data_IF_125911544912
#
_entry.id   IF_125911544912
#
_cell.length_a   1.000
_cell.length_b   1.000
_cell.length_c   1.000
_cell.angle_alpha   90.00
_cell.angle_beta   90.00
_cell.angle_gamma   90.00
#
_symmetry.space_group_name_H-M   'P 1'
#
loop_
_entity.id
_entity.type
_entity.pdbx_description
1 polymer ?
#
# COMPACT_ATOMS: atom_id res chain seq x y z
N UNK A 1 -20.43 3.65 0.65
CA UNK A 1 -20.01 2.18 1.16
C UNK A 1 -21.31 2.67 1.96
N UNK A 2 -22.03 0.95 2.09
CA UNK A 2 -23.29 0.75 2.71
C UNK A 2 -22.69 -0.17 4.25
N UNK A 3 -23.92 -0.21 5.48
CA UNK A 3 -23.37 -0.97 6.85
C UNK A 3 -22.49 -2.37 6.42
N UNK A 4 -22.80 -2.70 5.08
CA UNK A 4 -22.01 -3.85 4.97
C UNK A 4 -20.92 -4.00 4.29
N UNK A 5 -20.80 -2.80 3.43
CA UNK A 5 -19.44 -2.67 2.97
C UNK A 5 -18.15 -2.15 4.21
N UNK A 6 -18.70 -1.33 5.18
CA UNK A 6 -17.82 -0.87 6.66
C UNK A 6 -17.81 -1.93 7.17
N UNK A 7 -18.50 -3.06 7.27
CA UNK A 7 -18.72 -4.01 8.05
C UNK A 7 -16.89 -5.28 7.69
N UNK A 8 -17.31 -5.49 6.24
CA UNK A 8 -16.08 -5.85 5.62
C UNK A 8 -15.11 -5.29 5.21
N UNK A 9 -14.71 -3.89 5.90
CA UNK A 9 -13.68 -3.05 5.55
C UNK A 9 -12.81 -3.21 6.88
N UNK A 10 -13.99 -3.39 8.33
CA UNK A 10 -13.37 -3.39 9.22
C UNK A 10 -12.82 -4.95 9.53
N UNK A 11 -13.58 -6.08 8.98
CA UNK A 11 -13.26 -7.41 9.26
C UNK A 11 -11.81 -7.38 8.39
N UNK A 12 -11.46 -7.01 7.17
CA UNK A 12 -10.29 -7.07 6.42
C UNK A 12 -9.08 -6.39 7.11
N UNK A 13 -9.63 -5.17 8.17
CA UNK A 13 -8.70 -4.13 8.89
C UNK A 13 -8.36 -4.81 9.87
N UNK A 14 -8.80 -5.55 10.36
CA UNK A 14 -8.54 -6.55 11.38
C UNK A 14 -7.79 -7.92 11.41
N UNK A 15 -8.04 -8.53 10.12
CA UNK A 15 -7.27 -9.83 9.52
C UNK A 15 -5.73 -9.63 9.17
N UNK A 16 -5.43 -7.77 9.04
CA UNK A 16 -3.99 -7.30 8.54
C UNK A 16 -2.96 -7.90 10.05
N UNK A 17 -3.32 -7.50 10.67
CA UNK A 17 -2.38 -7.67 12.30
C UNK A 17 -2.52 -9.56 12.96
N UNK A 18 -4.05 -10.00 13.01
CA UNK A 18 -4.06 -11.50 12.67
C UNK A 18 -2.97 -12.10 12.03
N UNK A 19 -2.82 -11.85 10.38
CA UNK A 19 -2.11 -12.80 9.55
C UNK A 19 -0.44 -12.42 10.39
N UNK A 20 -0.10 -10.94 10.52
CA UNK A 20 0.90 -10.91 10.90
C UNK A 20 1.28 -12.12 12.00
N UNK A 21 0.77 -12.26 13.11
CA UNK A 21 0.89 -12.73 14.23
C UNK A 21 0.87 -14.43 14.02
N UNK A 22 -0.01 -14.29 13.01
CA UNK A 22 0.18 -16.58 12.58
C UNK A 22 1.29 -16.11 11.69
N UNK A 23 2.34 -15.43 10.97
CA UNK A 23 3.46 -15.78 10.24
C UNK A 23 4.97 -15.43 11.01
N UNK A 24 4.11 -15.52 12.76
CA UNK A 24 5.39 -15.83 13.64
C UNK A 24 5.82 -13.80 13.70
N UNK A 25 5.04 -13.22 13.66
CA UNK A 25 5.47 -11.63 13.92
C UNK A 25 4.77 -11.55 14.73
N UNK A 26 4.99 -10.18 15.73
CA UNK A 26 4.22 -10.00 16.93
C UNK A 26 2.52 -9.69 17.15
N UNK A 27 1.93 -10.10 17.95
CA UNK A 27 0.54 -9.56 18.02
C UNK A 27 0.78 -7.74 18.45
N UNK A 28 -0.33 -7.10 17.63
CA UNK A 28 -0.48 -5.67 17.34
C UNK A 28 -2.14 -5.33 17.81
N UNK A 29 -2.61 -4.52 18.07
CA UNK A 29 -3.41 -3.42 17.47
C UNK A 29 -3.87 -3.25 16.29
N UNK A 30 -5.03 -3.40 15.94
CA UNK A 30 -5.49 -2.23 14.26
C UNK A 30 -5.29 -1.02 14.45
N UNK A 31 -4.36 -0.25 13.46
CA UNK A 31 -4.35 0.79 13.30
C UNK A 31 -4.78 1.95 12.03
N UNK A 32 -4.21 2.61 11.96
CA UNK A 32 -5.28 3.49 10.52
C UNK A 32 -4.50 3.30 9.50
N UNK A 33 -2.90 2.55 9.72
CA UNK A 33 -2.77 2.03 8.17
C UNK A 33 -3.51 0.88 7.49
N UNK A 34 -3.77 -0.01 8.61
CA UNK A 34 -4.72 -1.37 7.90
C UNK A 34 -6.09 -0.76 7.45
N UNK A 35 -6.93 0.24 8.43
CA UNK A 35 -8.09 0.68 7.50
C UNK A 35 -7.95 1.40 6.34
N UNK A 36 -7.06 2.09 6.16
CA UNK A 36 -6.61 2.39 4.92
C UNK A 36 -6.51 1.65 3.86
N UNK A 37 -5.68 0.66 4.12
CA UNK A 37 -5.06 -0.53 3.17
C UNK A 37 -6.72 -1.30 2.99
N UNK A 38 -7.50 -1.36 3.66
CA UNK A 38 -8.37 -2.40 3.36
C UNK A 38 -9.61 -1.22 2.66
N UNK A 39 -9.98 -0.10 2.77
CA UNK A 39 -10.38 1.02 2.26
C UNK A 39 -10.25 0.84 0.77
N UNK A 40 -8.95 0.75 0.41
CA UNK A 40 -8.15 0.52 -1.13
C UNK A 40 -8.57 -0.35 -1.20
N UNK A 41 -8.41 -1.89 -0.90
CA UNK A 41 -9.25 -2.81 -1.39
C UNK A 41 -10.58 -3.40 -1.53
N UNK A 42 -11.20 -2.63 -1.12
CA UNK A 42 -12.65 -2.48 -0.64
C UNK A 42 -13.46 -2.06 -1.70
N UNK A 43 -14.01 -2.43 -3.01
CA UNK A 43 -15.14 -1.94 -3.72
C UNK A 43 -16.76 -1.29 -2.68
N UNK A 44 -16.97 -0.43 -3.05
CA UNK A 44 -18.29 -0.20 -2.62
C UNK A 44 -19.49 -0.55 -3.40
N UNK A 45 -20.51 -1.07 -2.82
CA UNK A 45 -21.35 -1.79 -2.88
C UNK A 45 -22.65 -0.84 -3.45
N UNK A 46 -22.34 0.91 -2.97
CA UNK A 46 -23.30 1.71 -3.91
C UNK A 46 -23.35 2.19 -5.44
N UNK A 47 -22.24 1.66 -6.19
CA UNK A 47 -22.39 1.76 -7.88
C UNK A 47 -23.33 1.25 -8.37
N UNK A 48 -23.11 -0.27 -7.73
CA UNK A 48 -24.04 -1.26 -8.76
C UNK A 48 -25.65 -1.12 -8.01
N UNK A 49 -25.97 -0.84 -7.20
CA UNK A 49 -27.05 -0.70 -6.12
C UNK A 49 -27.63 0.84 -6.83
N UNK A 50 -27.03 2.06 -7.15
CA UNK A 50 -27.68 3.01 -7.67
C UNK A 50 -28.28 2.49 -8.84
N UNK A 51 -27.00 2.00 -9.78
CA UNK A 51 -27.83 1.83 -11.21
C UNK A 51 -28.92 0.47 -11.11
N UNK A 52 -29.29 -0.10 -10.08
CA UNK A 52 -29.90 -1.28 -10.39
C UNK A 52 -31.39 0.03 -10.00
N UNK A 53 -30.85 0.44 -8.70
CA UNK A 53 -32.15 1.32 -8.21
C UNK A 53 -33.11 2.52 -9.56
N UNK A 54 -31.95 3.08 -10.41
CA UNK A 54 -31.90 4.09 -11.33
C UNK A 54 -33.12 3.27 -12.18
N UNK A 55 -32.64 1.69 -12.89
CA UNK A 55 -33.14 1.13 -13.47
C UNK A 55 -34.97 1.12 -12.97
N UNK A 56 -35.13 0.31 -12.13
CA UNK A 56 -36.25 0.20 -11.29
C UNK A 56 -36.89 1.49 -11.74
N UNK A 57 -36.36 2.57 -10.94
CA UNK A 57 -37.21 3.43 -11.25
C UNK A 57 -37.87 4.33 -12.37
N UNK A 58 -37.58 4.03 -13.65
CA UNK A 58 -37.08 4.48 -14.83
C UNK A 58 -38.28 3.61 -15.33
N UNK A 59 -38.01 1.81 -14.99
CA UNK A 59 -39.37 0.50 -15.45
C UNK A 59 -40.33 0.96 -14.72
N UNK A 60 -40.36 1.75 -14.26
CA UNK A 60 -42.11 2.04 -13.25
C UNK A 60 -42.62 3.26 -13.00
N UNK A 61 -41.86 4.26 -14.00
CA UNK A 61 -42.18 5.54 -13.86
C UNK A 61 -42.97 6.21 -12.85
N UNK A 62 -41.82 6.03 -11.91
CA UNK A 62 -41.99 5.71 -9.89
C UNK A 62 -40.92 7.08 -9.79
N UNK A 63 -40.64 8.50 -10.50
CA UNK A 63 -39.56 8.87 -10.72
C UNK A 63 -39.82 10.24 -9.28
N UNK A 64 -41.62 10.13 -9.67
CA UNK A 64 -42.10 11.24 -8.55
C UNK A 64 -42.45 10.50 -7.51
N UNK A 65 -42.34 9.19 -7.26
CA UNK A 65 -42.61 8.29 -5.86
C UNK A 65 -40.93 8.58 -4.93
N UNK A 66 -40.17 8.75 -6.31
CA UNK A 66 -39.11 8.49 -5.22
C UNK A 66 -37.52 9.36 -5.57
N UNK A 67 -38.27 10.91 -5.79
CA UNK A 67 -37.58 11.93 -6.52
C UNK A 67 -36.58 11.90 -5.25
N UNK A 68 -36.04 12.05 -4.21
CA UNK A 68 -35.59 12.14 -3.07
C UNK A 68 -34.19 11.12 -3.66
N UNK A 69 -34.34 10.00 -4.10
CA UNK A 69 -33.70 8.75 -4.13
C UNK A 69 -33.17 9.04 -5.41
N UNK A 70 -33.93 9.40 -7.10
CA UNK A 70 -33.57 10.03 -7.58
C UNK A 70 -32.12 11.24 -7.82
N UNK A 71 -32.63 12.09 -7.13
CA UNK A 71 -31.87 13.12 -6.73
C UNK A 71 -30.54 12.94 -5.93
N UNK A 72 -30.64 12.07 -5.41
CA UNK A 72 -29.44 11.17 -4.48
C UNK A 72 -28.56 10.39 -5.53
N UNK A 73 -28.97 9.66 -6.38
CA UNK A 73 -28.50 9.20 -7.44
C UNK A 73 -27.79 9.77 -8.81
N UNK A 74 -28.14 10.93 -8.97
CA UNK A 74 -27.81 12.33 -9.71
C UNK A 74 -26.31 12.54 -9.19
N UNK A 75 -26.73 13.12 -7.66
CA UNK A 75 -25.42 13.62 -6.93
C UNK A 75 -24.58 12.62 -7.54
N UNK A 76 -24.87 11.12 -6.80
CA UNK A 76 -23.54 10.38 -6.61
C UNK A 76 -22.68 10.29 -7.92
N UNK A 77 -23.44 10.28 -9.34
CA UNK A 77 -23.03 10.28 -10.45
C UNK A 77 -22.13 10.95 -11.12
N UNK A 78 -22.58 13.04 -10.22
CA UNK A 78 -21.74 13.52 -10.43
C UNK A 78 -20.45 13.38 -9.67
N UNK A 79 -20.23 13.08 -8.09
CA UNK A 79 -18.96 13.15 -7.83
C UNK A 79 -18.34 11.80 -7.90
N UNK A 80 -18.84 10.64 -8.91
CA UNK A 80 -18.08 9.87 -9.79
C UNK A 80 -17.17 10.76 -10.91
N UNK A 81 -17.97 11.24 -11.96
CA UNK A 81 -17.13 11.80 -12.98
C UNK A 81 -16.37 12.59 -12.38
N UNK A 82 -16.57 13.74 -10.93
CA UNK A 82 -15.34 14.47 -10.90
C UNK A 82 -14.40 14.19 -10.52
N UNK A 83 -14.52 12.48 -9.50
CA UNK A 83 -13.22 12.50 -9.36
C UNK A 83 -12.26 11.16 -10.40
N UNK A 84 -12.96 10.51 -11.47
CA UNK A 84 -12.52 10.40 -12.51
C UNK A 84 -11.79 11.11 -13.16
N UNK A 85 -12.55 12.41 -13.65
CA UNK A 85 -12.03 13.54 -14.59
C UNK A 85 -10.65 14.01 -13.65
N UNK A 86 -10.88 13.98 -12.05
CA UNK A 86 -9.58 14.75 -11.24
C UNK A 86 -8.39 13.52 -11.37
N UNK A 87 -8.66 12.17 -11.35
CA UNK A 87 -7.95 11.28 -11.61
C UNK A 87 -7.06 11.56 -12.92
N UNK A 88 -7.77 11.85 -13.80
CA UNK A 88 -7.14 12.11 -15.49
C UNK A 88 -6.36 13.14 -15.20
N UNK A 89 -6.57 14.35 -14.58
CA UNK A 89 -5.61 16.05 -14.36
C UNK A 89 -4.48 15.14 -13.64
N UNK A 90 -4.83 15.02 -12.56
CA UNK A 90 -3.56 14.13 -11.62
C UNK A 90 -2.44 12.94 -12.02
N UNK A 91 -2.98 12.23 -13.50
CA UNK A 91 -2.29 11.84 -14.16
C UNK A 91 -1.40 12.52 -14.89
N UNK A 92 -2.47 13.07 -15.97
CA UNK A 92 -1.78 14.00 -16.91
C UNK A 92 -1.25 14.99 -16.78
N UNK A 93 -0.99 16.02 -15.19
CA UNK A 93 0.19 16.28 -14.65
C UNK A 93 1.16 15.34 -13.92
N UNK A 94 1.21 14.51 -13.87
CA UNK A 94 2.19 13.65 -13.68
C UNK A 94 3.08 13.18 -14.85
N UNK A 95 2.19 13.01 -15.73
CA UNK A 95 3.12 12.33 -16.56
C UNK A 95 4.16 13.94 -17.18
N UNK A 96 3.67 15.30 -16.93
CA UNK A 96 3.73 16.14 -17.62
C UNK A 96 5.02 16.93 -16.77
N UNK A 97 5.38 16.16 -15.81
CA UNK A 97 6.48 16.30 -14.42
C UNK A 97 7.50 16.18 -14.59
N UNK A 98 7.35 14.58 -15.27
CA UNK A 98 8.77 14.09 -15.74
C UNK A 98 9.19 12.99 -14.65
N UNK A 99 8.81 13.27 -13.53
CA UNK A 99 10.13 12.80 -12.44
C UNK A 99 9.16 11.60 -11.38
N UNK A 100 8.92 10.33 -12.52
CA UNK A 100 8.28 9.18 -11.87
C UNK A 100 9.66 7.82 -12.20
N UNK A 101 9.63 7.53 -10.93
CA UNK A 101 9.86 6.10 -10.71
C UNK A 101 9.29 5.26 -11.06
N UNK A 102 9.17 4.14 -12.19
CA UNK A 102 7.91 2.90 -12.64
C UNK A 102 8.00 1.93 -11.78
N UNK A 103 6.76 1.40 -11.64
CA UNK A 103 6.43 0.20 -10.56
C UNK A 103 7.41 -0.07 -10.28
N UNK A 104 8.44 -0.89 -11.12
CA UNK A 104 9.28 -1.32 -10.69
C UNK A 104 10.62 -0.85 -10.18
N UNK A 105 10.69 0.17 -10.49
CA UNK A 105 11.69 0.92 -9.73
C UNK A 105 11.30 1.14 -8.00
N UNK A 106 10.15 1.59 -8.04
CA UNK A 106 9.75 1.46 -6.60
C UNK A 106 9.59 -0.01 -5.98
N UNK A 107 9.13 -0.69 -6.76
CA UNK A 107 9.53 -1.82 -5.83
C UNK A 107 11.05 -2.43 -5.59
N UNK A 108 11.24 -2.06 -6.45
CA UNK A 108 13.00 -2.44 -6.73
C UNK A 108 13.68 -1.65 -5.49
N UNK A 109 13.16 -0.08 -5.28
CA UNK A 109 13.66 0.56 -3.87
C UNK A 109 13.22 -0.07 -2.40
N UNK A 110 11.82 -0.68 -2.90
CA UNK A 110 11.45 -1.30 -1.70
C UNK A 110 12.70 -2.76 -1.27
N UNK A 111 12.79 -3.76 -2.44
CA UNK A 111 13.86 -4.62 -2.06
C UNK A 111 15.24 -4.06 -1.64
N UNK A 112 15.76 -2.91 -1.65
CA UNK A 112 16.84 -2.53 -1.90
C UNK A 112 16.83 -1.78 -0.45
N UNK A 113 15.80 -1.40 0.15
CA UNK A 113 15.62 -0.90 1.55
C UNK A 113 15.76 -2.25 2.47
N UNK A 114 14.91 -3.65 2.12
CA UNK A 114 14.87 -4.53 2.72
C UNK A 114 16.00 -5.35 2.94
N UNK A 115 17.19 -5.21 1.88
CA UNK A 115 18.32 -6.33 1.97
C UNK A 115 19.20 -5.01 2.67
N UNK A 116 19.05 -3.53 2.89
CA UNK A 116 20.23 -3.11 3.47
C UNK A 116 19.79 -3.26 4.84
N UNK A 117 18.75 -3.57 5.22
CA UNK A 117 18.24 -3.86 6.63
C UNK A 117 19.16 -4.83 6.98
N UNK A 118 18.25 -6.26 6.21
CA UNK A 118 19.06 -7.71 6.57
C UNK A 118 20.75 -7.23 6.68
N UNK A 119 20.93 -6.91 5.62
CA UNK A 119 22.97 -6.99 5.89
C UNK A 119 23.27 -5.81 6.66
N UNK A 120 22.77 -5.49 7.55
CA UNK A 120 22.89 -4.51 8.70
C UNK A 120 22.86 -5.45 10.15
N UNK A 121 21.48 -6.47 10.01
CA UNK A 121 21.20 -7.40 10.84
C UNK A 121 22.56 -8.03 10.90
N UNK A 122 23.27 -8.89 9.84
CA UNK A 122 23.92 -9.59 9.86
C UNK A 122 25.46 -9.17 10.03
N UNK A 123 25.54 -7.81 10.06
CA UNK A 123 26.79 -6.83 10.71
C UNK A 123 27.13 -7.07 11.67
N UNK A 124 25.80 -6.36 12.35
CA UNK A 124 25.26 -6.81 13.88
C UNK A 124 25.74 -7.96 14.58
N UNK A 125 25.20 -8.90 13.74
CA UNK A 125 25.17 -10.37 14.42
C UNK A 125 27.03 -11.19 14.09
N UNK A 126 27.39 -10.97 13.42
CA UNK A 126 29.21 -10.93 13.00
C UNK A 126 29.80 -10.44 14.36
N UNK A 127 29.79 -8.96 14.50
CA UNK A 127 30.15 -8.53 15.38
C UNK A 127 29.86 -8.99 16.73
N UNK A 128 28.37 -9.18 17.33
CA UNK A 128 27.95 -9.98 18.47
C UNK A 128 28.86 -11.17 18.66
N UNK A 129 29.02 -12.43 17.49
CA UNK A 129 29.70 -13.30 17.48
C UNK A 129 31.24 -13.31 18.08
N UNK A 130 31.80 -12.31 17.49
CA UNK A 130 33.08 -11.20 17.59
C UNK A 130 33.20 -11.78 18.94
N UNK A 131 32.46 -10.66 19.68
CA UNK A 131 32.41 -10.38 21.23
C UNK A 131 32.18 -11.49 22.06
N UNK A 132 31.60 -12.52 22.16
CA UNK A 132 31.09 -13.77 22.42
C UNK A 132 32.68 -14.42 21.87
N UNK A 133 33.50 -14.26 21.06
CA UNK A 133 34.74 -15.40 21.17
C UNK A 133 34.04 -16.58 20.21
N UNK A 134 33.14 -16.79 19.35
CA UNK A 134 32.47 -17.64 18.90
C UNK A 134 32.98 -17.66 17.34
N UNK A 135 34.00 -16.94 16.96
CA UNK A 135 34.39 -16.54 15.49
C UNK A 135 36.18 -15.84 16.38
N UNK A 136 36.84 -15.82 15.18
CA UNK A 136 38.33 -15.77 15.47
C UNK A 136 38.08 -14.18 14.64
N UNK A 137 38.99 -13.32 15.04
CA UNK A 137 39.25 -11.83 14.45
C UNK A 137 39.11 -11.53 12.47
N UNK A 138 39.70 -12.43 12.49
CA UNK A 138 40.57 -13.05 11.14
C UNK A 138 38.83 -12.91 10.29
N UNK A 139 38.49 -14.14 10.36
CA UNK A 139 36.81 -14.39 10.27
C UNK A 139 35.95 -13.25 10.32
N UNK A 140 35.60 -12.51 11.55
CA UNK A 140 34.92 -11.43 11.62
C UNK A 140 35.45 -10.27 10.84
N UNK A 141 36.46 -10.09 10.28
CA UNK A 141 36.70 -9.08 9.30
C UNK A 141 36.67 -9.17 8.01
N UNK A 142 36.65 -10.66 7.70
CA UNK A 142 36.26 -10.92 5.73
C UNK A 142 34.79 -11.02 6.27
N UNK A 143 33.85 -11.56 7.34
CA UNK A 143 32.36 -11.33 7.01
C UNK A 143 32.06 -10.48 6.87
N UNK A 144 32.61 -9.29 7.80
CA UNK A 144 32.19 -7.57 8.02
C UNK A 144 32.11 -7.36 6.52
N UNK A 145 33.67 -7.31 6.30
CA UNK A 145 34.25 -6.79 4.77
C UNK A 145 33.06 -6.91 3.78
N UNK A 146 33.33 -8.34 3.98
CA UNK A 146 31.70 -8.82 2.46
C UNK A 146 30.67 -8.25 2.72
N UNK A 147 29.57 -7.99 4.14
CA UNK A 147 28.49 -7.42 4.00
C UNK A 147 28.33 -5.97 4.10
N UNK A 148 29.90 -4.94 4.44
CA UNK A 148 29.79 -3.92 3.78
C UNK A 148 29.95 -3.54 2.68
N UNK A 149 30.33 -4.49 1.92
CA UNK A 149 31.14 -3.78 0.41
C UNK A 149 29.14 -4.42 -0.13
N UNK A 150 28.30 -5.28 0.41
CA UNK A 150 27.23 -5.88 -0.16
C UNK A 150 26.14 -4.72 0.13
N UNK A 151 26.12 -3.96 1.62
CA UNK A 151 25.62 -2.61 2.02
C UNK A 151 25.93 -1.66 0.85
N UNK A 152 27.40 -1.38 1.06
CA UNK A 152 27.79 0.05 -0.10
C UNK A 152 26.68 -0.01 -1.79
N UNK A 153 26.91 -1.48 -2.10
CA UNK A 153 26.65 -1.77 -3.89
C UNK A 153 25.30 -1.64 -3.57
N UNK A 154 24.57 -1.68 -2.43
CA UNK A 154 23.02 -1.95 -2.25
C UNK A 154 22.47 -0.42 -2.30
N UNK A 155 23.29 0.43 -1.55
CA UNK A 155 23.05 2.02 -1.17
C UNK A 155 23.31 2.69 -1.81
N UNK A 156 24.08 2.48 -3.01
CA UNK A 156 24.78 3.13 -4.47
C UNK A 156 23.64 3.27 -5.60
N UNK A 157 22.92 1.91 -5.84
CA UNK A 157 22.50 1.46 -6.41
C UNK A 157 20.40 2.72 -5.91
N UNK A 158 20.50 2.30 -4.31
CA UNK A 158 19.31 2.93 -4.26
C UNK A 158 19.37 4.29 -4.12
N UNK A 159 20.82 5.36 -4.20
CA UNK A 159 20.93 6.62 -4.44
C UNK A 159 20.35 6.97 -5.80
N UNK A 160 21.11 5.98 -6.41
CA UNK A 160 20.99 6.23 -8.08
C UNK A 160 19.53 6.11 -8.46
N UNK A 161 18.70 5.16 -8.09
CA UNK A 161 17.17 5.79 -8.13
C UNK A 161 16.33 6.44 -7.34
N UNK A 162 16.73 6.63 -6.35
CA UNK A 162 16.43 8.14 -5.84
C UNK A 162 16.91 9.53 -6.66
N UNK A 163 17.83 9.55 -6.67
CA UNK A 163 18.20 10.53 -7.94
C UNK A 163 17.88 10.98 -8.74
N UNK A 164 17.15 9.69 -9.74
CA UNK A 164 16.39 9.69 -10.86
C UNK A 164 14.99 10.12 -10.54
N UNK A 165 14.57 10.48 -9.35
CA UNK A 165 13.34 11.91 -8.60
C UNK A 165 13.34 13.19 -8.93
#
# INVERSE_FOLDING_TARGET
>A
YSSADLKEICAKAAEIPWKEALDGGVKRKVNRKDLSNAIQETSSSLPPWYAQAKKQIKENEAEQEYEKLAADIERFNMITADKADMKKLVEAKRMSLGKFLSNEEKERISELEAKIELTNKLISRAKYKFHKREIDEKACRILVGDYEKTLIDAEVELENLKAKK
#
